data_IF_677673597392
#
_entry.id   IF_677673597392
#
_cell.length_a   1.000
_cell.length_b   1.000
_cell.length_c   1.000
_cell.angle_alpha   90.00
_cell.angle_beta   90.00
_cell.angle_gamma   90.00
#
_symmetry.space_group_name_H-M   'P 1'
#
loop_
_entity.id
_entity.type
_entity.pdbx_description
1 polymer ?
#
# COMPACT_ATOMS: atom_id res chain seq x y z
N UNK A 1 -9.62 17.78 -5.10
CA UNK A 1 -9.51 16.34 -4.49
C UNK A 1 -8.08 16.29 -5.43
N UNK A 2 -6.97 15.75 -4.08
CA UNK A 2 -5.75 15.22 -4.83
C UNK A 2 -5.71 14.44 -5.54
N UNK A 3 -5.73 14.43 -6.65
CA UNK A 3 -5.08 13.92 -7.75
C UNK A 3 -3.54 13.47 -7.51
N UNK A 4 -3.35 14.46 -6.85
CA UNK A 4 -1.49 14.59 -6.66
C UNK A 4 -1.42 13.65 -6.01
N UNK A 5 -0.39 12.84 -5.90
CA UNK A 5 0.64 12.65 -5.04
C UNK A 5 0.71 13.17 -3.81
N UNK A 6 0.28 12.56 -2.44
CA UNK A 6 0.49 12.92 -1.45
C UNK A 6 2.16 13.16 -0.99
N UNK A 7 2.64 14.49 -0.90
CA UNK A 7 3.68 14.71 -0.11
C UNK A 7 3.66 15.07 1.17
N UNK A 8 4.60 13.68 1.79
CA UNK A 8 4.28 13.14 2.87
C UNK A 8 4.72 14.07 4.20
N UNK A 9 5.64 14.84 3.37
CA UNK A 9 6.01 16.06 4.65
C UNK A 9 4.70 17.00 5.38
N UNK A 10 3.50 17.25 4.89
CA UNK A 10 2.90 17.47 5.07
C UNK A 10 2.02 16.60 6.04
N UNK A 11 2.30 15.57 6.31
CA UNK A 11 1.64 14.41 7.47
C UNK A 11 1.90 14.26 8.56
N UNK A 12 0.75 13.65 9.63
CA UNK A 12 1.93 13.29 10.81
C UNK A 12 1.28 11.25 10.76
N UNK A 13 2.15 10.97 10.99
CA UNK A 13 2.20 8.93 11.26
C UNK A 13 1.00 9.00 12.18
N UNK A 14 -0.20 8.32 12.24
CA UNK A 14 -1.15 7.90 12.92
C UNK A 14 -0.86 6.75 12.83
N UNK A 15 -0.71 5.59 12.32
CA UNK A 15 -0.90 4.38 13.03
C UNK A 15 0.12 3.75 12.12
N UNK A 16 0.82 2.55 12.77
CA UNK A 16 1.67 1.53 11.92
C UNK A 16 0.77 -0.19 12.22
N UNK A 17 0.31 -0.69 11.46
CA UNK A 17 0.09 -2.10 11.25
C UNK A 17 1.70 -3.07 10.39
N UNK A 18 1.43 -4.43 11.43
CA UNK A 18 2.79 -5.12 10.97
C UNK A 18 1.60 -6.67 10.40
N UNK A 19 2.18 -7.23 9.20
CA UNK A 19 1.77 -8.22 9.27
C UNK A 19 0.37 -8.01 8.42
N UNK A 20 0.08 -7.25 7.67
CA UNK A 20 -0.76 -6.70 6.57
C UNK A 20 -1.87 -8.11 5.81
N UNK A 21 -3.24 -7.92 6.19
CA UNK A 21 -3.64 -8.76 5.42
C UNK A 21 -4.90 -8.12 4.39
N UNK A 22 -4.95 -9.18 3.32
CA UNK A 22 -5.47 -9.05 1.88
C UNK A 22 -6.86 -10.03 2.03
N UNK A 23 -7.70 -9.99 2.25
CA UNK A 23 -9.09 -10.76 2.14
C UNK A 23 -8.73 -12.33 2.89
N UNK A 24 -8.52 -11.22 4.68
CA UNK A 24 -8.41 -12.56 5.61
C UNK A 24 -7.00 -13.12 5.59
N UNK A 25 -6.11 -13.15 4.63
CA UNK A 25 -4.84 -13.51 4.03
C UNK A 25 -3.85 -12.66 5.06
N UNK A 26 -2.97 -13.36 5.89
CA UNK A 26 -1.93 -12.49 6.28
C UNK A 26 -0.64 -11.93 5.74
N UNK A 27 0.17 -11.49 5.60
CA UNK A 27 1.28 -11.22 4.46
C UNK A 27 2.29 -11.06 5.18
N UNK A 28 3.09 -11.88 5.73
CA UNK A 28 4.19 -11.74 7.09
C UNK A 28 5.20 -10.90 6.21
N UNK A 29 5.55 -10.15 7.02
CA UNK A 29 6.71 -9.14 6.84
C UNK A 29 6.35 -7.65 6.09
N UNK A 30 5.00 -7.93 5.62
CA UNK A 30 4.62 -6.63 4.71
C UNK A 30 4.33 -5.55 6.15
N UNK A 31 4.52 -4.50 6.05
CA UNK A 31 3.75 -3.60 7.27
C UNK A 31 2.88 -2.31 6.04
N UNK A 32 2.12 -2.07 6.91
CA UNK A 32 1.25 -0.30 6.67
C UNK A 32 1.85 0.91 7.04
N UNK A 33 2.43 1.89 7.12
CA UNK A 33 2.33 3.11 8.18
C UNK A 33 1.16 4.27 7.31
N UNK A 34 0.16 4.45 8.71
CA UNK A 34 -0.84 5.23 7.86
C UNK A 34 -0.59 6.83 8.63
N UNK A 35 -0.43 7.95 7.53
CA UNK A 35 -0.28 8.95 7.87
C UNK A 35 -1.48 10.35 7.35
N UNK A 36 -1.83 10.54 8.63
CA UNK A 36 -3.04 11.81 7.80
C UNK A 36 -2.41 13.14 8.08
N UNK A 37 -3.35 14.10 6.95
CA UNK A 37 -3.36 15.38 7.77
C UNK A 37 -4.77 16.17 7.66
N UNK A 38 -4.59 17.22 7.80
CA UNK A 38 -6.25 17.91 7.88
C UNK A 38 -6.08 18.33 6.40
N UNK A 39 -7.52 18.38 5.77
CA UNK A 39 -7.63 19.27 4.14
C UNK A 39 -9.12 19.62 4.57
N UNK A 40 -9.15 21.04 5.19
CA UNK A 40 -10.40 21.76 5.03
C UNK A 40 -10.64 21.10 5.91
N UNK A 41 -12.32 20.41 5.84
CA UNK A 41 -13.53 20.29 6.74
C UNK A 41 -13.09 18.09 7.22
N UNK A 42 -12.21 17.67 5.87
CA UNK A 42 -11.69 16.44 6.16
C UNK A 42 -10.85 16.24 6.74
N UNK A 43 -10.07 15.37 6.64
CA UNK A 43 -9.13 14.23 7.08
C UNK A 43 -8.07 13.38 5.92
N UNK A 44 -7.49 13.76 5.02
CA UNK A 44 -6.71 12.93 4.32
C UNK A 44 -6.02 12.14 4.99
N UNK A 45 -6.02 10.88 4.06
CA UNK A 45 -5.25 9.90 5.21
C UNK A 45 -4.35 9.33 3.89
N UNK A 46 -2.96 8.58 4.45
CA UNK A 46 -2.52 7.46 3.16
C UNK A 46 -1.95 6.83 3.82
N UNK A 47 -1.69 5.25 3.39
CA UNK A 47 -1.05 3.94 4.06
C UNK A 47 0.17 3.86 2.87
N UNK A 48 0.87 3.96 3.31
CA UNK A 48 2.40 3.29 2.83
C UNK A 48 2.45 1.91 3.32
N UNK A 49 2.71 0.78 2.01
CA UNK A 49 2.36 -0.87 2.27
C UNK A 49 3.84 -1.17 1.84
N UNK A 50 4.93 -1.25 2.76
CA UNK A 50 6.29 -2.01 3.06
C UNK A 50 6.72 -3.05 3.16
N UNK A 51 7.82 -3.78 2.67
CA UNK A 51 7.98 -5.24 3.06
C UNK A 51 9.81 -4.84 2.52
N UNK A 52 10.57 -5.44 4.18
CA UNK A 52 11.83 -5.30 4.44
C UNK A 52 12.37 -3.68 4.27
N UNK A 53 11.67 -2.93 4.62
CA UNK A 53 11.77 -1.15 4.24
C UNK A 53 11.67 -1.02 2.92
N UNK A 54 11.16 -1.19 1.76
CA UNK A 54 10.66 -1.31 0.62
C UNK A 54 9.63 -0.56 0.30
N UNK A 55 9.54 0.34 -0.32
CA UNK A 55 7.54 0.57 -0.15
C UNK A 55 7.52 0.04 -1.60
N UNK A 56 6.26 -0.72 -1.35
CA UNK A 56 5.24 -1.61 -2.40
C UNK A 56 4.68 -0.54 -3.22
N UNK A 57 3.26 0.04 -2.52
CA UNK A 57 2.57 0.75 -3.10
C UNK A 57 2.31 1.74 -1.90
N UNK A 58 1.40 2.92 -2.52
CA UNK A 58 0.77 3.67 -1.67
C UNK A 58 -0.64 4.04 -1.69
N UNK A 59 -1.53 4.19 -0.64
CA UNK A 59 -2.92 4.35 -1.04
C UNK A 59 -3.81 5.26 -0.42
N UNK A 60 -4.41 6.49 -0.58
CA UNK A 60 -4.92 7.61 0.35
C UNK A 60 -5.92 8.08 -0.31
N UNK A 61 -6.91 8.61 0.74
CA UNK A 61 -8.01 8.77 0.54
C UNK A 61 -8.50 9.79 1.45
N UNK A 62 -9.89 9.97 1.62
CA UNK A 62 -10.17 10.95 2.72
C UNK A 62 -11.16 9.82 4.05
N UNK A 63 -10.80 9.72 5.46
CA UNK A 63 -10.97 9.05 6.25
C UNK A 63 -12.28 8.39 6.66
N UNK A 64 -13.44 9.39 6.45
CA UNK A 64 -14.68 8.92 6.38
C UNK A 64 -15.41 8.36 4.77
N UNK A 65 -14.48 8.15 4.28
CA UNK A 65 -14.53 7.28 2.76
C UNK A 65 -14.44 5.95 3.08
N UNK A 66 -15.52 4.94 2.37
CA UNK A 66 -15.12 3.05 2.78
C UNK A 66 -13.45 2.48 2.13
N UNK A 67 -13.31 3.47 1.09
CA UNK A 67 -12.33 3.20 0.35
C UNK A 67 -11.30 4.12 -0.06
N UNK A 68 -9.96 3.51 -0.84
CA UNK A 68 -8.94 4.40 -1.44
C UNK A 68 -9.46 5.42 -2.11
N UNK A 69 -9.38 5.88 -2.43
CA UNK A 69 -10.15 7.47 -3.73
C UNK A 69 -9.22 7.08 -4.80
N UNK A 70 -7.42 6.94 -4.33
CA UNK A 70 -6.47 6.88 -5.78
C UNK A 70 -5.24 5.70 -4.45
N UNK A 71 -4.33 5.50 -5.88
CA UNK A 71 -3.28 4.81 -5.65
C UNK A 71 -2.02 4.44 -6.67
N UNK A 72 -1.08 4.66 -5.66
CA UNK A 72 -0.10 4.50 -6.94
C UNK A 72 1.55 3.52 -6.15
N UNK A 73 1.88 2.54 -7.45
CA UNK A 73 2.52 1.41 -7.47
C UNK A 73 4.13 1.70 -7.54
N UNK A 74 5.14 1.38 -6.69
CA UNK A 74 6.77 1.30 -6.84
C UNK A 74 6.85 0.13 -8.09
N UNK A 75 7.69 1.09 -8.66
CA UNK A 75 7.89 0.48 -9.94
C UNK A 75 9.61 0.21 -9.96
N UNK A 76 10.35 -0.96 -10.42
CA UNK A 76 11.58 -1.81 -10.20
C UNK A 76 12.67 -0.67 -10.12
N UNK A 77 12.66 0.62 -10.90
CA UNK A 77 13.31 1.95 -11.40
C UNK A 77 13.05 3.14 -9.99
N UNK A 78 12.33 2.07 -8.62
CA UNK A 78 11.70 3.22 -7.77
C UNK A 78 11.42 4.48 -8.23
N UNK A 79 10.57 5.09 -9.56
CA UNK A 79 9.37 5.56 -9.54
C UNK A 79 8.20 5.02 -8.90
N UNK A 80 7.48 5.94 -8.36
CA UNK A 80 6.03 5.55 -8.09
C UNK A 80 5.17 5.94 -9.98
N UNK A 81 4.52 4.03 -9.79
CA UNK A 81 3.17 4.48 -11.08
C UNK A 81 1.78 4.92 -10.79
N UNK A 82 1.72 6.30 -11.09
CA UNK A 82 0.34 6.24 -10.49
C UNK A 82 0.49 8.40 -10.84
N UNK A 83 -0.55 8.82 -10.13
CA UNK A 83 -1.68 8.59 -9.32
C UNK A 83 -2.91 7.74 -10.29
N UNK A 84 -3.29 6.28 -9.41
CA UNK A 84 -4.66 5.62 -10.25
C UNK A 84 -5.97 5.94 -9.36
N UNK A 85 -6.91 5.93 -9.75
CA UNK A 85 -8.50 5.66 -9.28
C UNK A 85 -8.59 4.41 -8.27
N UNK A 86 -8.63 4.68 -7.59
CA UNK A 86 -9.80 3.28 -6.28
C UNK A 86 -8.35 2.96 -5.61
N UNK A 87 -8.48 1.92 -5.12
CA UNK A 87 -7.91 0.91 -4.37
C UNK A 87 -7.02 0.19 -5.26
N UNK A 88 -5.42 -0.14 -4.87
CA UNK A 88 -4.63 -0.86 -5.92
C UNK A 88 -5.34 -2.37 -5.36
N UNK A 89 -5.05 -3.17 -6.47
CA UNK A 89 -5.54 -4.64 -7.08
C UNK A 89 -4.37 -5.39 -6.34
N UNK A 90 -4.73 -5.92 -5.72
CA UNK A 90 -3.59 -6.99 -5.06
C UNK A 90 -3.94 -8.29 -4.69
N UNK A 91 -2.75 -9.17 -5.61
CA UNK A 91 -3.26 -10.58 -4.95
C UNK A 91 -2.10 -11.33 -4.39
N UNK A 92 -2.28 -11.98 -3.21
CA UNK A 92 -1.49 -12.82 -2.52
C UNK A 92 -1.39 -14.03 -3.25
N UNK A 93 0.44 -14.13 -3.39
CA UNK A 93 0.34 -15.41 -3.96
C UNK A 93 1.07 -15.89 -3.54
N UNK A 94 0.51 -17.62 -2.98
CA UNK A 94 0.88 -18.60 -2.32
C UNK A 94 1.52 -20.12 -3.17
N UNK A 95 2.23 -20.54 -2.49
CA UNK A 95 3.29 -22.04 -2.78
C UNK A 95 2.85 -22.93 -1.49
N UNK A 96 2.46 -23.68 -1.47
CA UNK A 96 2.00 -24.91 -0.58
C UNK A 96 0.96 -24.31 0.36
N UNK A 97 0.46 -23.61 0.80
CA UNK A 97 -0.44 -23.13 1.45
C UNK A 97 0.74 -21.44 1.69
N UNK A 98 1.80 -21.74 1.56
CA UNK A 98 2.79 -20.88 1.94
C UNK A 98 2.51 -18.96 1.20
N UNK A 99 2.78 -17.99 2.09
CA UNK A 99 2.55 -16.92 1.34
C UNK A 99 4.25 -16.62 0.71
N UNK A 100 4.35 -16.40 -0.54
CA UNK A 100 5.61 -15.79 -1.14
C UNK A 100 5.63 -14.66 -2.01
N UNK A 101 4.18 -13.98 -1.42
CA UNK A 101 4.62 -12.61 -2.66
C UNK A 101 2.88 -12.02 -2.88
N UNK A 102 3.53 -10.89 -3.04
CA UNK A 102 1.90 -10.20 -3.56
C UNK A 102 2.34 -9.66 -5.24
N UNK A 103 1.38 -9.65 -5.65
CA UNK A 103 1.13 -9.02 -7.26
C UNK A 103 0.44 -7.99 -6.63
N UNK A 104 0.62 -6.81 -7.34
CA UNK A 104 0.04 -5.67 -7.36
C UNK A 104 -0.41 -4.84 -8.63
N UNK A 105 -1.71 -4.82 -8.96
CA UNK A 105 -2.10 -4.71 -10.40
C UNK A 105 -2.60 -2.93 -10.49
N UNK A 106 -2.14 -2.35 -11.55
CA UNK A 106 -2.57 -1.16 -12.27
C UNK A 106 -3.23 -1.37 -13.59
N UNK A 107 -4.00 -0.92 -13.90
CA UNK A 107 -5.33 -0.85 -15.04
C UNK A 107 -3.92 -0.99 -16.61
N UNK A 108 -2.97 -0.84 -16.35
CA UNK A 108 -1.70 -0.64 -17.35
C UNK A 108 -0.85 -1.79 -17.33
N UNK A 109 -0.47 -2.55 -16.49
CA UNK A 109 0.35 -3.24 -15.77
C UNK A 109 0.36 -3.51 -14.08
N UNK A 110 0.80 -4.77 -14.39
CA UNK A 110 1.00 -5.86 -13.23
C UNK A 110 2.11 -6.02 -12.40
N UNK A 111 2.49 -5.88 -11.60
CA UNK A 111 3.57 -5.74 -10.60
C UNK A 111 3.81 -6.59 -9.63
N UNK A 112 5.19 -7.87 -9.77
CA UNK A 112 5.07 -8.87 -8.64
C UNK A 112 5.98 -8.15 -7.77
N UNK A 113 5.85 -8.67 -6.64
CA UNK A 113 6.65 -8.28 -5.70
C UNK A 113 6.73 -9.42 -4.77
N UNK A 114 8.14 -10.35 -4.42
CA UNK A 114 8.48 -11.55 -3.90
C UNK A 114 8.81 -11.14 -2.54
N UNK A 115 8.22 -11.66 -1.77
CA UNK A 115 8.29 -10.99 -0.05
C UNK A 115 9.54 -12.05 0.09
N UNK A 116 9.98 -11.65 0.83
CA UNK A 116 11.53 -12.28 1.58
C UNK A 116 10.58 -13.56 2.65
N UNK A 117 11.22 -14.73 1.82
CA UNK A 117 10.36 -15.54 3.14
C UNK A 117 10.86 -15.73 4.50
N UNK A 118 9.92 -15.15 5.40
CA UNK A 118 10.23 -15.59 6.53
C UNK A 118 10.84 -16.97 7.06
N UNK A 119 12.09 -17.08 7.53
CA UNK A 119 13.05 -17.48 8.24
C UNK A 119 11.75 -17.90 9.58
N UNK A 120 11.13 -18.80 9.33
CA UNK A 120 10.54 -19.13 10.71
C UNK A 120 11.84 -19.28 11.45
N UNK A 121 11.29 -18.25 12.84
CA UNK A 121 12.44 -18.28 14.20
C UNK A 121 11.13 -18.49 15.40
#
# INVERSE_FOLDING_TARGET
MPVAMPDLANFSLHKIIYDVDFDDVPVPGLCAAFYRCPDGDRILSVGIYMSDGVELFRAWGYVDEAHCSYHAVSCADGSLDGPHIGCPDVEVLTEDETVVGIAVSTRDREYFIPLPRGVLR
#
